data_IF_391360049619
#
_entry.id   IF_391360049619
#
_cell.length_a   1.000
_cell.length_b   1.000
_cell.length_c   1.000
_cell.angle_alpha   90.00
_cell.angle_beta   90.00
_cell.angle_gamma   90.00
#
_symmetry.space_group_name_H-M   'P 1'
#
loop_
_entity.id
_entity.type
_entity.pdbx_description
1 polymer ?
#
# COMPACT_ATOMS: atom_id res chain seq x y z
N UNK A 1 -18.85 4.06 12.30
CA UNK A 1 -17.72 3.95 13.13
C UNK A 1 -16.68 3.68 12.58
N UNK A 2 -15.38 4.01 11.41
CA UNK A 2 -14.47 3.10 11.01
C UNK A 2 -13.66 3.20 12.00
N UNK A 3 -13.02 1.56 11.99
CA UNK A 3 -12.04 1.01 12.43
C UNK A 3 -10.60 1.62 11.93
N UNK A 4 -9.25 2.57 12.74
CA UNK A 4 -8.23 2.70 12.79
C UNK A 4 -7.54 1.78 11.77
N UNK A 5 -6.40 2.28 10.82
CA UNK A 5 -5.70 1.56 10.01
C UNK A 5 -4.18 0.89 11.54
N UNK A 6 -4.21 -0.14 11.34
CA UNK A 6 -3.53 -0.69 12.84
C UNK A 6 -1.71 -0.24 12.61
N UNK A 7 -1.44 0.22 11.47
CA UNK A 7 -0.04 0.82 11.02
C UNK A 7 -0.42 2.35 10.58
N UNK A 8 0.46 2.64 11.18
CA UNK A 8 0.17 4.73 10.83
C UNK A 8 1.72 4.99 10.68
N UNK A 9 2.69 4.76 11.23
CA UNK A 9 3.85 4.80 11.08
C UNK A 9 5.21 3.77 10.21
N UNK A 10 6.21 4.86 9.92
CA UNK A 10 7.40 3.61 9.23
C UNK A 10 7.85 2.92 10.27
N UNK A 11 7.84 3.06 11.76
CA UNK A 11 7.93 1.98 12.76
C UNK A 11 6.95 1.29 12.72
N UNK A 12 6.04 0.88 12.69
CA UNK A 12 5.00 0.18 12.65
C UNK A 12 5.38 -0.52 11.49
N UNK A 13 5.16 -0.42 10.54
CA UNK A 13 5.68 -0.21 9.16
C UNK A 13 7.22 -1.89 9.61
N UNK A 14 8.02 -1.17 9.65
CA UNK A 14 9.74 -1.74 9.97
C UNK A 14 8.83 -2.82 11.38
N UNK A 15 8.43 -2.38 12.50
CA UNK A 15 7.93 -4.10 13.44
C UNK A 15 6.99 -5.28 13.18
N UNK A 16 6.18 -4.96 11.60
CA UNK A 16 5.84 -5.79 11.32
C UNK A 16 6.57 -6.73 10.03
N UNK A 17 7.77 -5.85 9.52
CA UNK A 17 8.40 -6.84 8.60
C UNK A 17 7.84 -6.12 7.40
N UNK A 18 7.29 -5.39 7.28
CA UNK A 18 6.44 -4.94 5.90
C UNK A 18 7.53 -4.37 5.45
N UNK A 19 7.76 -4.36 4.03
CA UNK A 19 8.74 -3.73 3.07
C UNK A 19 7.88 -2.68 2.08
N UNK A 20 8.60 -1.65 1.90
CA UNK A 20 8.61 -0.57 0.86
C UNK A 20 9.09 -0.23 -0.63
N UNK A 21 8.13 -0.11 -1.44
CA UNK A 21 8.56 0.60 -2.58
C UNK A 21 8.03 1.98 -2.67
N UNK A 22 8.66 3.12 -3.30
CA UNK A 22 8.32 3.87 -4.04
C UNK A 22 8.63 3.94 -5.44
N UNK A 23 6.99 3.97 -5.64
CA UNK A 23 7.11 4.20 -7.51
C UNK A 23 6.93 5.47 -7.67
N UNK A 24 7.76 6.00 -9.11
CA UNK A 24 8.16 7.26 -9.49
C UNK A 24 6.64 7.18 -10.55
N UNK A 25 6.01 7.90 -11.09
CA UNK A 25 5.09 8.29 -12.56
C UNK A 25 5.55 8.56 -13.29
N UNK A 26 7.10 9.79 -13.17
CA UNK A 26 7.48 10.60 -14.35
C UNK A 26 8.64 9.24 -14.69
N UNK A 27 9.31 8.71 -14.02
CA UNK A 27 10.21 7.62 -14.26
C UNK A 27 9.82 6.25 -14.69
N UNK A 28 8.33 6.24 -13.98
CA UNK A 28 8.16 4.54 -14.29
C UNK A 28 9.20 3.51 -13.95
N UNK A 29 9.97 3.64 -12.63
CA UNK A 29 10.76 3.04 -11.46
C UNK A 29 10.44 3.05 -10.47
N UNK A 30 10.52 1.84 -9.71
CA UNK A 30 9.91 1.61 -8.45
C UNK A 30 11.49 0.85 -7.92
N UNK A 31 11.47 2.02 -6.51
CA UNK A 31 12.67 1.71 -6.16
C UNK A 31 12.29 1.20 -4.17
N UNK A 32 13.48 -0.09 -4.01
CA UNK A 32 12.61 0.04 -2.21
C UNK A 32 13.44 0.50 -1.52
N UNK A 33 12.82 1.09 -0.65
CA UNK A 33 13.76 1.52 1.12
C UNK A 33 13.37 0.86 1.93
N UNK A 34 14.47 1.18 2.83
CA UNK A 34 14.07 0.51 4.40
C UNK A 34 13.14 1.56 5.30
N UNK A 35 12.32 0.86 5.40
CA UNK A 35 11.02 1.90 6.78
C UNK A 35 12.26 2.08 8.09
N UNK A 36 12.98 1.20 8.67
CA UNK A 36 13.52 1.36 9.48
C UNK A 36 14.68 2.35 9.35
N UNK A 37 14.81 3.28 8.38
CA UNK A 37 16.42 4.36 7.94
C UNK A 37 15.45 5.38 9.14
N UNK A 38 16.66 5.93 9.62
CA UNK A 38 16.97 7.39 10.99
C UNK A 38 16.13 8.05 10.55
N UNK A 39 15.78 8.36 9.07
CA UNK A 39 15.22 9.87 8.95
C UNK A 39 13.72 9.30 8.68
N UNK A 40 13.27 8.19 8.75
CA UNK A 40 11.68 8.06 8.95
C UNK A 40 10.90 7.60 10.25
N UNK A 41 12.23 7.49 11.10
CA UNK A 41 11.95 7.79 12.37
C UNK A 41 10.34 8.21 12.86
N UNK A 42 9.41 7.72 13.60
CA UNK A 42 8.33 8.53 14.47
C UNK A 42 7.42 9.22 13.36
N UNK A 43 7.92 8.85 11.93
CA UNK A 43 7.23 9.70 10.53
C UNK A 43 5.84 8.93 10.34
N UNK A 44 4.91 9.72 9.71
CA UNK A 44 3.23 9.27 9.27
C UNK A 44 4.07 8.35 7.92
N UNK A 45 3.53 6.96 7.03
CA UNK A 45 4.02 6.76 6.10
C UNK A 45 2.94 7.53 4.82
N UNK A 46 1.99 8.19 5.32
CA UNK A 46 1.00 9.08 4.65
C UNK A 46 1.29 10.32 4.00
N UNK A 47 2.45 10.76 4.86
CA UNK A 47 2.44 11.98 4.81
C UNK A 47 4.28 12.45 4.05
N UNK A 48 5.09 11.52 4.18
CA UNK A 48 6.31 11.10 3.41
C UNK A 48 5.71 11.39 1.83
N UNK A 49 6.92 12.49 1.28
CA UNK A 49 6.85 12.36 -0.14
C UNK A 49 7.89 12.16 -0.44
N UNK A 50 7.71 11.39 -1.26
CA UNK A 50 9.33 11.00 -1.82
C UNK A 50 9.62 11.18 -3.16
N UNK A 51 10.37 12.12 -3.23
CA UNK A 51 11.05 12.79 -4.66
C UNK A 51 12.25 11.42 -5.46
N UNK A 52 12.40 11.37 -6.40
CA UNK A 52 12.97 10.10 -7.07
C UNK A 52 14.16 11.22 -7.68
N UNK A 53 15.55 10.57 -7.33
CA UNK A 53 16.50 11.45 -7.53
C UNK A 53 17.62 10.68 -8.90
N UNK A 54 16.83 9.52 -9.76
CA UNK A 54 16.89 9.12 -10.26
C UNK A 54 17.26 9.69 -11.97
N UNK A 55 18.62 10.00 -11.93
CA UNK A 55 19.67 10.78 -13.28
C UNK A 55 19.65 10.12 -14.45
N UNK A 56 18.90 10.71 -15.52
CA UNK A 56 18.52 9.95 -16.81
C UNK A 56 20.17 10.59 -17.83
N UNK A 57 21.03 9.90 -18.22
CA UNK A 57 22.00 9.87 -19.20
C UNK A 57 21.26 8.83 -20.20
N UNK A 58 20.51 9.64 -21.21
CA UNK A 58 20.40 8.75 -22.71
C UNK A 58 20.34 9.47 -23.93
N UNK A 59 21.43 9.60 -24.39
CA UNK A 59 21.94 10.21 -25.98
C UNK A 59 21.08 11.65 -26.21
N UNK A 60 20.98 12.40 -25.15
CA UNK A 60 20.08 13.32 -25.59
C UNK A 60 21.28 14.53 -24.72
N UNK A 61 21.35 16.11 -25.98
CA UNK A 61 22.51 17.04 -25.90
C UNK A 61 21.96 17.56 -24.44
N UNK A 62 20.62 17.76 -23.41
CA UNK A 62 20.20 17.74 -22.57
C UNK A 62 21.01 17.09 -21.12
N UNK A 63 21.22 18.21 -20.48
CA UNK A 63 22.18 17.86 -18.61
C UNK A 63 20.95 17.15 -17.86
N UNK A 64 21.43 16.38 -17.39
CA UNK A 64 20.44 15.17 -16.93
C UNK A 64 19.78 15.97 -16.01
N UNK A 65 18.67 15.97 -15.82
CA UNK A 65 17.05 16.61 -14.50
C UNK A 65 16.67 16.07 -13.82
N UNK A 66 16.96 16.21 -12.63
CA UNK A 66 16.35 15.44 -11.20
C UNK A 66 15.09 15.26 -11.46
N UNK A 67 14.90 14.31 -10.73
CA UNK A 67 13.12 13.68 -10.96
C UNK A 67 12.38 14.36 -9.90
N UNK A 68 11.58 15.51 -10.53
CA UNK A 68 10.20 16.15 -9.61
C UNK A 68 9.12 14.81 -9.68
N UNK A 69 9.03 13.60 -9.56
CA UNK A 69 8.02 13.09 -9.34
C UNK A 69 7.59 13.08 -7.92
N UNK A 70 6.64 13.20 -7.92
CA UNK A 70 6.53 12.39 -6.35
C UNK A 70 5.88 11.05 -6.47
N UNK A 71 6.96 10.20 -5.84
CA UNK A 71 6.72 8.58 -5.50
C UNK A 71 5.54 8.35 -4.79
N UNK A 72 4.31 7.37 -4.99
CA UNK A 72 3.68 6.84 -4.67
C UNK A 72 4.09 5.48 -4.06
N UNK A 73 3.61 5.11 -2.96
CA UNK A 73 3.98 4.27 -1.98
C UNK A 73 2.76 2.72 -1.84
N UNK A 74 3.90 1.91 -2.05
CA UNK A 74 3.40 -0.19 -2.05
C UNK A 74 4.27 -0.77 -0.45
N UNK A 75 3.21 -0.78 0.45
CA UNK A 75 3.68 -1.61 1.14
C UNK A 75 3.66 -2.67 1.45
N UNK A 76 4.63 -3.78 1.32
CA UNK A 76 4.48 -5.01 0.67
C UNK A 76 4.87 -6.12 2.27
N UNK A 77 4.27 -7.06 1.93
CA UNK A 77 4.15 -8.16 3.36
C UNK A 77 5.93 -8.64 3.23
N UNK A 78 6.39 -8.87 4.50
CA UNK A 78 7.61 -9.34 4.04
C UNK A 78 7.72 -10.98 3.45
N UNK A 79 8.94 -11.82 3.23
CA UNK A 79 9.04 -12.67 2.07
C UNK A 79 8.53 -13.65 2.39
N UNK A 80 8.15 -14.02 3.73
CA UNK A 80 7.98 -15.53 4.51
C UNK A 80 6.32 -15.52 4.35
N UNK A 81 5.72 -13.87 4.22
CA UNK A 81 3.80 -14.26 4.36
C UNK A 81 3.92 -13.45 2.84
N UNK A 82 4.41 -13.48 1.96
CA UNK A 82 3.53 -13.00 0.63
C UNK A 82 3.20 -14.09 0.28
N UNK A 83 1.96 -13.98 -0.54
CA UNK A 83 1.62 -14.64 -1.29
C UNK A 83 1.98 -14.39 -2.69
N UNK A 84 2.39 -15.06 -3.51
CA UNK A 84 3.32 -14.90 -4.28
C UNK A 84 2.02 -15.33 -6.01
N UNK A 85 1.96 -14.57 -7.14
CA UNK A 85 1.16 -14.60 -8.30
C UNK A 85 1.32 -15.98 -8.22
N UNK A 86 -0.50 -16.44 -8.63
CA UNK A 86 -0.69 -18.10 -8.60
C UNK A 86 -0.91 -18.73 -7.89
N UNK A 87 -0.43 -18.15 -6.25
CA UNK A 87 -1.00 -18.91 -5.25
C UNK A 87 -2.76 -17.97 -4.43
N UNK A 88 -3.19 -19.39 -3.79
CA UNK A 88 -4.11 -18.84 -2.99
C UNK A 88 -4.23 -18.74 -1.92
N UNK A 89 -4.75 -17.63 -1.09
CA UNK A 89 -4.67 -17.41 -0.11
C UNK A 89 -5.59 -15.88 0.06
N UNK A 90 -6.12 -15.62 1.23
CA UNK A 90 -7.60 -14.92 2.02
C UNK A 90 -6.22 -13.59 1.99
N UNK A 91 -6.87 -12.63 1.10
CA UNK A 91 -5.73 -11.30 1.40
C UNK A 91 -6.40 -9.70 0.56
N UNK A 92 -6.02 -8.70 1.64
CA UNK A 92 -6.85 -7.39 0.71
C UNK A 92 -6.03 -6.48 0.48
N UNK A 93 -6.06 -5.56 -0.96
CA UNK A 93 -5.10 -4.54 -0.81
C UNK A 93 -6.19 -3.24 -0.71
N UNK A 94 -5.89 -2.65 0.11
CA UNK A 94 -6.04 -1.59 0.78
C UNK A 94 -5.43 -0.18 0.06
N UNK A 95 -5.96 0.99 -0.08
CA UNK A 95 -5.52 1.84 -0.52
C UNK A 95 -7.10 3.22 -0.63
N UNK A 96 -6.25 4.22 -0.71
CA UNK A 96 -7.43 5.81 -0.18
C UNK A 96 -7.56 6.04 -1.93
N UNK A 97 -8.92 6.11 -2.29
CA UNK A 97 -8.75 7.15 -3.48
C UNK A 97 -8.81 8.55 -3.67
N UNK A 98 -8.86 9.20 -2.13
CA UNK A 98 -8.92 10.62 -1.95
C UNK A 98 -7.30 11.14 -2.03
N UNK A 99 -6.23 10.56 -1.93
CA UNK A 99 -4.70 10.66 -1.19
C UNK A 99 -4.13 10.91 -2.25
N UNK A 100 -3.74 12.30 -2.33
CA UNK A 100 -2.13 12.23 -3.42
C UNK A 100 -0.97 12.56 -2.75
N UNK A 101 0.36 12.19 -2.44
CA UNK A 101 0.51 10.69 -3.36
C UNK A 101 -0.33 9.76 -3.23
N UNK A 102 -0.46 8.51 -3.84
CA UNK A 102 -0.99 7.24 -4.14
C UNK A 102 -0.29 6.51 -2.83
N UNK A 103 -0.80 5.62 -2.35
CA UNK A 103 -0.40 4.77 -1.68
C UNK A 103 -1.25 3.34 -1.47
N UNK A 104 -0.39 2.57 -1.11
CA UNK A 104 -1.50 1.11 -0.91
C UNK A 104 -0.61 0.02 0.10
N UNK A 105 -1.50 -0.77 0.62
CA UNK A 105 -0.95 -1.82 1.40
C UNK A 105 -0.99 -3.12 0.30
N UNK A 106 -0.34 -3.94 -0.26
CA UNK A 106 -0.68 -4.53 -1.56
C UNK A 106 -1.47 -6.24 -0.68
N UNK A 107 -0.67 -6.30 -0.09
CA UNK A 107 -1.64 -7.85 0.96
C UNK A 107 -1.83 -7.86 2.34
N UNK A 108 -3.02 -7.16 3.01
CA UNK A 108 -3.25 -7.38 4.12
C UNK A 108 -4.04 -8.96 4.43
N UNK A 109 -3.34 -9.84 4.97
CA UNK A 109 -3.77 -11.18 5.19
C UNK A 109 -4.77 -11.22 5.81
N UNK A 110 -6.04 -12.18 6.04
CA UNK A 110 -7.06 -12.12 6.63
C UNK A 110 -6.20 -13.09 8.22
N UNK A 111 -4.94 -13.95 8.25
CA UNK A 111 -4.85 -14.81 9.28
C UNK A 111 -3.72 -14.30 9.76
N UNK A 112 -3.12 -12.98 9.50
CA UNK A 112 -1.93 -12.90 10.00
C UNK A 112 -2.39 -11.81 10.96
N UNK A 113 -1.48 -11.10 12.09
CA UNK A 113 -1.24 -10.64 12.76
C UNK A 113 -0.23 -8.52 11.95
N UNK A 114 -1.04 -7.97 11.93
CA UNK A 114 -1.81 -7.31 13.13
C UNK A 114 -3.18 -6.92 12.02
N UNK A 115 -3.22 -7.53 11.06
CA UNK A 115 -4.76 -7.70 9.87
C UNK A 115 -5.42 -8.43 10.88
N UNK A 116 -5.44 -9.55 11.00
CA UNK A 116 -6.44 -10.55 11.96
C UNK A 116 -7.26 -9.98 12.76
N UNK A 117 -6.73 -9.51 13.56
CA UNK A 117 -7.21 -8.44 14.97
C UNK A 117 -7.89 -7.28 14.13
N UNK A 118 -7.46 -6.90 13.18
CA UNK A 118 -8.61 -5.83 12.30
C UNK A 118 -9.82 -5.82 12.03
N UNK A 119 -9.53 -6.91 11.02
CA UNK A 119 -10.33 -7.77 10.47
C UNK A 119 -11.53 -8.43 10.92
N UNK A 120 -11.34 -9.16 12.22
CA UNK A 120 -12.53 -9.48 13.38
C UNK A 120 -12.80 -8.46 13.98
N UNK A 121 -12.58 -7.31 14.12
CA UNK A 121 -13.09 -6.06 14.90
C UNK A 121 -14.38 -5.67 14.43
N UNK A 122 -15.23 -5.46 15.13
CA UNK A 122 -16.80 -4.64 14.83
C UNK A 122 -16.71 -3.48 14.15
N UNK A 123 -16.32 -3.40 12.60
CA UNK A 123 -15.99 -1.96 11.95
C UNK A 123 -16.98 -1.98 10.52
N UNK A 124 -17.42 -1.56 10.63
CA UNK A 124 -17.92 -1.09 8.87
C UNK A 124 -16.76 -0.65 8.00
N UNK A 125 -15.72 -0.62 8.45
CA UNK A 125 -14.63 0.07 6.84
C UNK A 125 -13.55 0.63 8.21
N UNK A 126 -12.09 0.39 7.48
CA UNK A 126 -11.29 0.91 8.02
C UNK A 126 -10.88 2.45 7.04
N UNK A 127 -10.53 3.54 8.30
CA UNK A 127 -10.16 4.75 8.73
C UNK A 127 -8.61 5.00 7.80
N UNK A 128 -8.67 5.92 6.45
CA UNK A 128 -7.53 6.31 5.85
C UNK A 128 -6.93 7.16 6.75
N UNK A 129 -5.41 6.77 7.21
CA UNK A 129 -4.66 7.21 8.33
C UNK A 129 -3.94 8.35 7.94
N UNK A 130 -4.74 9.38 6.58
CA UNK A 130 -4.56 10.49 6.40
C UNK A 130 -5.32 11.63 6.23
N UNK A 131 -6.60 10.75 5.53
CA UNK A 131 -7.47 11.88 5.39
C UNK A 131 -8.73 11.63 6.42
N UNK A 132 -8.75 10.72 7.27
CA UNK A 132 -10.08 9.78 7.61
C UNK A 132 -10.92 9.12 7.04
N UNK A 133 -11.19 9.15 5.72
CA UNK A 133 -12.18 8.53 4.85
C UNK A 133 -11.73 7.12 5.06
N UNK A 134 -13.11 6.21 4.72
CA UNK A 134 -12.99 5.05 4.31
C UNK A 134 -12.02 4.40 3.34
N UNK A 135 -11.25 3.67 3.48
CA UNK A 135 -10.02 2.82 2.73
C UNK A 135 -11.08 2.06 1.62
N UNK A 136 -10.83 2.00 0.19
CA UNK A 136 -10.84 0.91 -0.36
C UNK A 136 -10.29 -0.29 -0.19
N UNK A 137 -11.03 -1.68 0.21
CA UNK A 137 -10.60 -2.52 0.33
C UNK A 137 -10.78 -3.91 -1.22
N UNK A 138 -9.96 -4.42 -1.55
CA UNK A 138 -9.83 -5.36 -2.85
C UNK A 138 -9.66 -6.41 -2.10
N UNK A 139 -10.56 -7.13 -2.15
CA UNK A 139 -10.13 -9.02 -1.86
C UNK A 139 -9.74 -9.69 -2.93
N UNK A 140 -8.86 -10.41 -2.40
CA UNK A 140 -8.69 -12.07 -3.28
C UNK A 140 -8.09 -13.16 -2.58
N UNK A 141 -7.89 -14.09 -3.84
CA UNK A 141 -7.58 -15.54 -3.06
C UNK A 141 -8.40 -16.33 -2.26
N UNK A 142 -9.82 -16.11 -2.81
CA UNK A 142 -10.93 -17.30 -2.43
C UNK A 142 -12.13 -17.70 -3.63
N UNK A 143 -12.03 -19.19 -3.75
CA UNK A 143 -13.18 -19.50 -4.67
C UNK A 143 -14.82 -19.03 -4.64
N UNK A 144 -15.04 -18.67 -3.22
CA UNK A 144 -16.43 -18.60 -2.86
C UNK A 144 -16.20 -16.95 -1.83
N UNK A 145 -15.93 -15.75 -2.43
CA UNK A 145 -16.42 -14.59 -1.38
C UNK A 145 -17.88 -14.48 -1.65
N UNK A 146 -18.20 -14.06 0.02
CA UNK A 146 -19.65 -13.08 0.56
C UNK A 146 -18.90 -12.50 1.85
N UNK A 147 -19.61 -11.24 1.72
CA UNK A 147 -19.97 -10.79 3.03
C UNK A 147 -18.91 -9.66 3.91
N UNK A 148 -18.40 -8.55 2.96
CA UNK A 148 -18.58 -7.42 3.63
C UNK A 148 -19.67 -6.27 3.29
N UNK A 149 -20.16 -5.66 3.82
CA UNK A 149 -21.07 -4.67 2.65
C UNK A 149 -20.22 -3.81 2.00
N UNK A 150 -20.28 -3.68 0.83
CA UNK A 150 -19.26 -2.73 0.09
C UNK A 150 -18.67 -3.41 -1.11
N UNK A 151 -18.58 -4.45 -1.46
CA UNK A 151 -18.12 -5.13 -2.40
C UNK A 151 -18.97 -5.24 -3.85
N UNK A 152 -18.37 -3.91 -4.59
CA UNK A 152 -19.02 -3.64 -6.00
C UNK A 152 -17.70 -4.23 -6.85
N UNK A 153 -18.52 -5.17 -7.62
CA UNK A 153 -17.35 -6.69 -8.69
C UNK A 153 -17.38 -5.92 -9.64
N UNK A 154 -16.56 -4.73 -9.78
CA UNK A 154 -15.73 -4.70 -11.09
C UNK A 154 -15.45 -5.55 -11.82
N UNK A 155 -16.31 -6.68 -12.55
CA UNK A 155 -16.57 -7.35 -13.38
C UNK A 155 -17.43 -8.28 -14.03
N UNK A 156 -18.75 -7.67 -14.37
CA UNK A 156 -19.26 -8.56 -15.13
C UNK A 156 -19.19 -8.25 -16.44
N UNK A 157 -18.31 -9.39 -17.21
CA UNK A 157 -18.61 -9.23 -18.78
C UNK A 157 -20.45 -9.81 -18.61
N UNK A 158 -21.09 -8.91 -19.64
CA UNK A 158 -22.56 -9.41 -19.94
C UNK A 158 -22.41 -10.65 -20.89
N UNK A 159 -23.46 -12.00 -20.29
CA UNK A 159 -23.95 -12.41 -21.31
C UNK A 159 -24.38 -12.25 -22.03
#
# INVERSE_FOLDING_TARGET
MLTPLPIRTFDDVASIGYRIKAYSDVYKKTVPFDPAHACLKGKRFTHVRFACSTVRTLWTAHPPKPCTGIGNLSLEPPKDLEILPGEVGPRARLFCRNCWPYWAITQARRDVEPWKSMWNANGTGIACPRCGDGLKIEWSGFPGVPFSKGYEANNSPTL
#
